data_IF_954950073470
#
_entry.id   IF_954950073470
#
_cell.length_a   1.000
_cell.length_b   1.000
_cell.length_c   1.000
_cell.angle_alpha   90.00
_cell.angle_beta   90.00
_cell.angle_gamma   90.00
#
_symmetry.space_group_name_H-M   'P 1'
#
loop_
_entity.id
_entity.type
_entity.pdbx_description
1 polymer ?
#
# COMPACT_ATOMS: atom_id res chain seq x y z
N UNK A 1 0.86 -2.44 11.36
CA UNK A 1 -0.07 -1.66 11.70
C UNK A 1 -1.30 -1.28 10.37
N UNK A 2 -2.25 -2.39 9.98
CA UNK A 2 -3.29 -1.41 9.13
C UNK A 2 -3.63 -0.01 9.12
N UNK A 3 -3.66 0.61 7.88
CA UNK A 3 -3.86 2.01 7.82
C UNK A 3 -3.04 2.71 9.11
N UNK A 4 -2.53 2.58 9.38
CA UNK A 4 -1.66 3.64 10.72
C UNK A 4 -2.70 2.46 12.13
N UNK A 5 -2.59 3.47 12.97
CA UNK A 5 -3.72 2.81 14.25
C UNK A 5 -5.15 3.58 13.92
N UNK A 6 -5.83 3.20 13.05
CA UNK A 6 -6.82 3.28 12.87
C UNK A 6 -7.92 3.77 14.16
N UNK A 7 -7.59 2.30 14.86
CA UNK A 7 -8.28 2.27 16.38
C UNK A 7 -8.85 3.32 17.00
N UNK A 8 -7.54 3.90 17.47
CA UNK A 8 -7.36 5.71 18.10
C UNK A 8 -7.67 6.71 17.36
N UNK A 9 -7.20 6.44 16.37
CA UNK A 9 -7.25 8.02 15.11
C UNK A 9 -8.27 7.53 13.60
N UNK A 10 -8.11 8.20 12.77
CA UNK A 10 -8.41 8.06 11.55
C UNK A 10 -7.64 7.40 10.71
N UNK A 11 -7.90 6.37 9.94
CA UNK A 11 -7.71 5.73 8.94
C UNK A 11 -6.65 6.73 8.38
N UNK A 12 -5.17 6.29 7.76
CA UNK A 12 -4.54 6.63 6.52
C UNK A 12 -4.20 8.13 7.67
N UNK A 13 -3.95 8.80 8.84
CA UNK A 13 -3.69 9.68 9.13
C UNK A 13 -2.24 10.25 9.31
N UNK A 14 -1.47 10.93 9.72
CA UNK A 14 -0.14 11.56 10.25
C UNK A 14 -0.49 10.95 11.55
N UNK A 15 -1.07 10.73 12.24
CA UNK A 15 -1.72 11.10 13.56
C UNK A 15 -1.65 9.71 14.08
N UNK A 16 -2.39 8.67 13.17
CA UNK A 16 -2.33 7.43 13.24
C UNK A 16 -0.94 6.63 12.79
N UNK A 17 -0.42 6.96 11.85
CA UNK A 17 0.77 6.68 11.88
C UNK A 17 2.10 6.63 12.44
N UNK A 18 2.08 8.24 13.45
CA UNK A 18 2.65 8.24 14.15
C UNK A 18 2.65 7.61 15.94
N UNK A 19 1.67 7.44 15.89
CA UNK A 19 1.09 6.54 17.22
C UNK A 19 1.73 5.18 16.81
N UNK A 20 1.15 4.38 15.67
CA UNK A 20 2.09 3.37 15.14
C UNK A 20 3.37 3.16 15.58
N UNK A 21 4.50 4.41 15.24
CA UNK A 21 5.53 4.15 15.45
C UNK A 21 5.72 4.59 16.32
N UNK A 22 5.26 5.34 17.87
CA UNK A 22 5.52 5.20 19.18
C UNK A 22 5.31 3.67 19.58
N UNK A 23 4.40 2.71 19.30
CA UNK A 23 3.94 1.71 19.68
C UNK A 23 5.19 1.01 19.32
N UNK A 24 6.13 1.25 18.51
CA UNK A 24 7.24 0.26 17.97
C UNK A 24 6.62 -0.53 17.03
N UNK A 25 5.84 -0.36 15.77
CA UNK A 25 5.17 -1.58 14.47
C UNK A 25 6.32 -1.30 13.83
N UNK A 26 6.75 -2.47 13.13
CA UNK A 26 7.49 -2.96 12.59
C UNK A 26 7.36 -2.13 10.93
N UNK A 27 6.15 -2.48 10.28
CA UNK A 27 5.38 -2.25 9.24
C UNK A 27 3.95 -0.85 9.48
N UNK A 28 4.11 -0.53 8.99
CA UNK A 28 2.66 0.18 8.72
C UNK A 28 2.31 0.35 7.03
N UNK A 29 1.04 -0.37 7.12
CA UNK A 29 0.47 -0.37 5.69
C UNK A 29 -0.39 0.78 5.69
N UNK A 30 -0.27 1.57 4.56
CA UNK A 30 -1.13 2.44 4.11
C UNK A 30 -2.03 2.33 2.10
N UNK A 31 -2.82 2.96 2.29
CA UNK A 31 -3.48 3.07 0.75
C UNK A 31 -3.36 4.16 0.01
N UNK A 32 -2.90 4.42 -1.30
CA UNK A 32 -2.66 5.21 -2.47
C UNK A 32 -4.00 6.07 -3.33
N UNK A 33 -4.12 6.96 -3.03
CA UNK A 33 -5.25 7.63 -4.47
C UNK A 33 -4.92 8.66 -5.45
N UNK A 34 -5.28 9.19 -5.89
CA UNK A 34 -4.54 9.88 -6.88
C UNK A 34 -5.73 11.28 -7.23
N UNK A 35 -5.52 12.56 -7.06
CA UNK A 35 -6.65 13.86 -7.33
C UNK A 35 -6.58 14.08 -8.67
N UNK A 36 -7.27 14.93 -9.07
CA UNK A 36 -7.80 14.98 -10.46
C UNK A 36 -6.44 15.98 -10.91
N UNK A 37 -6.09 16.75 -9.87
CA UNK A 37 -4.49 17.57 -10.41
C UNK A 37 -3.00 16.92 -9.84
N UNK A 38 -3.13 15.52 -9.79
CA UNK A 38 -1.98 14.53 -9.66
C UNK A 38 -1.33 14.36 -8.07
N UNK A 39 -1.88 14.96 -7.66
CA UNK A 39 -1.48 14.77 -6.16
C UNK A 39 -1.59 13.55 -5.68
N UNK A 40 -0.98 12.86 -4.86
CA UNK A 40 -0.79 11.33 -3.65
C UNK A 40 -1.33 11.81 -3.04
N UNK A 41 -2.15 11.31 -2.44
CA UNK A 41 -2.74 10.99 -1.20
C UNK A 41 -2.92 9.95 -0.11
N UNK A 42 -3.00 10.13 0.66
CA UNK A 42 -2.88 8.52 2.02
C UNK A 42 -5.06 8.46 1.26
N UNK A 43 -5.57 7.30 1.09
CA UNK A 43 -7.04 7.13 1.28
C UNK A 43 -7.18 5.90 1.10
N UNK A 44 -7.84 4.96 1.59
CA UNK A 44 -8.63 3.57 1.07
C UNK A 44 -9.45 3.80 -0.25
N UNK A 45 -10.39 4.36 0.09
CA UNK A 45 -11.80 4.18 -0.86
C UNK A 45 -11.29 5.19 -2.17
N UNK A 46 -11.89 4.93 -3.34
CA UNK A 46 -12.15 5.51 -4.35
C UNK A 46 -12.91 6.99 -4.02
N UNK A 47 -13.73 7.21 -3.54
CA UNK A 47 -13.99 8.43 -3.04
C UNK A 47 -13.78 9.01 -1.13
N UNK A 48 -14.42 10.06 -1.44
CA UNK A 48 -14.39 11.09 -0.34
C UNK A 48 -15.46 10.60 1.07
N UNK A 49 -16.88 9.89 0.81
CA UNK A 49 -17.76 9.97 1.28
C UNK A 49 -17.55 9.00 2.57
N UNK A 50 -17.16 8.55 3.00
CA UNK A 50 -17.12 7.34 3.98
C UNK A 50 -16.02 8.28 5.00
N UNK A 51 -14.98 8.25 4.72
CA UNK A 51 -13.70 8.68 5.94
C UNK A 51 -13.30 9.94 5.98
N UNK A 52 -14.53 11.23 4.94
CA UNK A 52 -13.69 12.69 5.01
C UNK A 52 -15.00 13.46 4.90
N UNK A 53 -15.28 14.53 5.64
CA UNK A 53 -16.39 15.72 5.45
C UNK A 53 -16.82 16.19 3.68
N UNK A 54 -15.74 15.68 3.21
CA UNK A 54 -16.45 15.93 1.57
C UNK A 54 -17.12 14.80 1.00
N UNK A 55 -17.06 14.47 -0.19
CA UNK A 55 -17.91 13.84 -1.58
C UNK A 55 -17.19 13.85 -2.69
N UNK A 56 -17.69 12.73 -3.35
CA UNK A 56 -17.32 12.63 -4.61
C UNK A 56 -16.69 11.66 -5.20
N UNK A 57 -15.30 11.48 -6.42
CA UNK A 57 -14.50 10.50 -6.17
C UNK A 57 -13.17 11.21 -6.10
N UNK A 58 -12.42 11.10 -5.66
CA UNK A 58 -11.19 11.27 -5.29
C UNK A 58 -9.98 12.07 -6.58
N UNK A 59 -10.48 11.30 -7.76
CA UNK A 59 -10.14 11.36 -9.15
C UNK A 59 -10.62 12.68 -9.76
N UNK A 60 -11.74 12.83 -9.10
CA UNK A 60 -13.21 14.10 -9.94
C UNK A 60 -12.74 15.48 -9.15
N UNK A 61 -11.43 15.37 -7.81
CA UNK A 61 -11.36 16.81 -7.33
C UNK A 61 -9.64 16.92 -6.90
N UNK A 62 -9.88 18.63 -7.04
CA UNK A 62 -8.37 19.14 -6.64
C UNK A 62 -7.84 18.53 -5.08
N UNK A 63 -6.51 18.49 -5.05
CA UNK A 63 -5.74 18.95 -3.18
C UNK A 63 -6.19 20.26 -2.74
N UNK A 64 -6.35 21.18 -3.58
CA UNK A 64 -6.89 22.17 -2.89
C UNK A 64 -8.43 22.06 -2.51
N UNK A 65 -9.60 21.50 -2.97
CA UNK A 65 -10.58 21.03 -2.52
C UNK A 65 -9.98 19.84 -1.14
N UNK A 66 -9.55 19.02 -1.05
CA UNK A 66 -9.31 18.17 -0.16
C UNK A 66 -8.73 18.92 1.16
N UNK A 67 -8.05 19.72 0.97
CA UNK A 67 -7.08 20.35 2.30
C UNK A 67 -8.00 20.91 2.82
N UNK A 68 -9.17 21.21 2.52
CA UNK A 68 -10.22 22.10 3.40
C UNK A 68 -11.10 21.00 3.89
N UNK A 69 -10.92 19.93 3.63
CA UNK A 69 -12.04 18.27 4.61
C UNK A 69 -11.28 17.99 5.60
N UNK A 70 -11.80 17.65 6.46
CA UNK A 70 -11.81 16.54 7.58
C UNK A 70 -12.09 15.18 7.17
N UNK A 71 -10.81 14.30 8.16
CA UNK A 71 -10.99 13.04 8.54
C UNK A 71 -12.33 12.68 9.75
N UNK A 72 -12.63 11.39 9.10
CA UNK A 72 -13.68 11.07 10.69
C UNK A 72 -12.90 9.96 10.94
N UNK A 73 -13.36 9.60 12.34
CA UNK A 73 -13.25 8.55 13.07
C UNK A 73 -13.88 6.84 12.07
N UNK A 74 -13.26 5.86 12.46
CA UNK A 74 -14.32 5.08 12.73
C UNK A 74 -16.05 4.55 12.93
N UNK A 75 -16.08 5.75 13.95
CA UNK A 75 -17.61 5.90 13.87
C UNK A 75 -18.13 6.84 13.63
N UNK A 76 -17.64 7.21 12.14
CA UNK A 76 -17.81 8.57 10.96
C UNK A 76 -17.78 9.95 11.82
N UNK A 77 -17.31 10.23 13.08
CA UNK A 77 -17.60 11.34 13.55
C UNK A 77 -16.20 11.95 13.03
N UNK A 78 -16.31 13.43 12.98
CA UNK A 78 -15.87 14.15 12.06
C UNK A 78 -14.42 14.90 13.69
N UNK A 79 -13.19 14.81 12.95
CA UNK A 79 -11.88 15.05 13.54
C UNK A 79 -11.59 16.37 12.95
N UNK A 80 -10.52 16.92 13.92
CA UNK A 80 -9.43 17.65 13.47
C UNK A 80 -8.90 17.38 12.52
N UNK A 81 -8.73 16.21 12.33
CA UNK A 81 -7.50 15.62 11.26
C UNK A 81 -7.55 15.75 9.50
N UNK A 82 -6.62 16.04 9.06
CA UNK A 82 -6.75 16.26 7.77
C UNK A 82 -6.20 14.86 7.04
N UNK A 83 -6.57 15.42 5.53
CA UNK A 83 -6.17 14.27 4.56
C UNK A 83 -4.84 14.46 4.21
N UNK A 84 -4.01 13.19 4.25
CA UNK A 84 -2.47 13.75 4.19
C UNK A 84 -2.26 13.82 2.57
N UNK A 85 -1.26 14.02 2.17
CA UNK A 85 -0.60 13.87 0.65
C UNK A 85 0.60 12.45 1.72
N UNK A 86 1.04 11.60 0.15
CA UNK A 86 1.85 10.52 0.28
C UNK A 86 3.64 11.29 0.10
N UNK A 87 3.57 12.40 0.38
CA UNK A 87 4.76 13.02 0.68
C UNK A 87 5.50 13.31 2.08
N UNK A 88 4.08 13.75 3.19
CA UNK A 88 3.93 14.31 4.19
C UNK A 88 3.76 12.97 4.69
N UNK A 89 3.29 11.90 4.40
CA UNK A 89 3.67 10.50 5.09
C UNK A 89 4.52 10.03 5.05
N UNK A 90 5.78 9.97 3.64
CA UNK A 90 7.23 9.61 3.52
C UNK A 90 7.86 10.49 4.56
N UNK A 91 7.87 11.42 4.46
CA UNK A 91 8.56 12.32 5.25
C UNK A 91 8.36 11.96 6.98
N UNK A 92 7.25 12.08 6.80
CA UNK A 92 7.22 11.46 8.78
C UNK A 92 7.56 10.18 9.06
N UNK A 93 7.47 8.85 8.38
CA UNK A 93 8.00 7.88 8.83
C UNK A 93 9.81 7.72 8.03
N UNK A 94 10.28 8.65 7.17
CA UNK A 94 11.72 8.41 7.18
C UNK A 94 12.70 7.99 8.24
N UNK A 95 13.38 6.98 7.94
CA UNK A 95 14.35 5.97 8.88
C UNK A 95 13.50 6.00 10.39
N UNK A 96 11.95 5.57 10.38
CA UNK A 96 11.49 5.23 11.29
C UNK A 96 10.48 4.10 11.54
N UNK A 97 10.17 3.79 10.61
CA UNK A 97 9.02 2.60 9.96
C UNK A 97 8.71 2.02 8.89
N UNK A 98 8.70 1.10 8.67
CA UNK A 98 8.49 0.45 7.17
C UNK A 98 7.27 1.04 6.82
N UNK A 99 6.52 1.12 5.68
CA UNK A 99 5.47 1.23 4.64
C UNK A 99 5.28 0.12 3.90
N UNK A 100 3.96 -0.43 4.01
CA UNK A 100 3.28 -1.17 3.06
C UNK A 100 2.32 -0.50 2.11
N UNK A 101 3.27 0.21 0.98
CA UNK A 101 2.11 0.95 0.16
C UNK A 101 1.02 -0.06 -0.59
N UNK A 102 -0.31 0.24 -0.49
CA UNK A 102 -0.96 -0.12 -1.23
C UNK A 102 -1.66 0.67 -2.53
N UNK A 103 -2.41 -0.27 -3.62
CA UNK A 103 -2.14 0.24 -4.53
C UNK A 103 -1.34 1.28 -5.11
N UNK A 104 -0.19 1.48 -4.90
CA UNK A 104 1.02 2.03 -5.09
C UNK A 104 1.68 1.40 -6.92
N UNK A 105 1.09 0.71 -7.27
CA UNK A 105 1.22 -0.31 -8.58
C UNK A 105 0.34 0.57 -9.62
N UNK A 106 -0.36 1.04 -9.35
CA UNK A 106 -1.67 2.28 -10.26
C UNK A 106 -1.04 3.63 -10.55
N UNK A 107 -0.26 3.95 -9.84
CA UNK A 107 0.39 4.93 -9.89
C UNK A 107 2.13 5.22 -9.84
N UNK A 108 3.13 4.15 -10.05
CA UNK A 108 4.17 3.11 -10.16
C UNK A 108 4.95 4.46 -9.94
N UNK A 109 4.85 5.26 -11.59
CA UNK A 109 6.37 6.20 -11.74
C UNK A 109 5.71 7.46 -10.66
N UNK A 110 4.68 8.18 -10.48
CA UNK A 110 4.38 9.19 -9.69
C UNK A 110 4.98 8.74 -8.02
N UNK A 111 4.68 7.63 -7.73
CA UNK A 111 4.79 6.91 -6.30
C UNK A 111 6.63 7.11 -6.19
N UNK A 112 7.37 6.07 -7.15
CA UNK A 112 8.88 6.17 -7.29
C UNK A 112 9.05 7.36 -7.31
N UNK A 113 9.13 8.12 -7.87
CA UNK A 113 9.43 9.90 -7.91
C UNK A 113 9.28 10.33 -6.25
N UNK A 114 8.79 9.97 -6.06
CA UNK A 114 8.55 10.71 -4.77
C UNK A 114 9.50 10.28 -3.82
N UNK A 115 9.36 8.54 -3.79
CA UNK A 115 10.34 7.98 -2.84
C UNK A 115 11.27 7.97 -3.14
N UNK A 116 11.68 8.40 -4.38
CA UNK A 116 13.53 9.19 -4.49
C UNK A 116 13.79 10.40 -4.07
N UNK A 117 12.82 11.61 -4.40
CA UNK A 117 12.62 12.93 -4.19
C UNK A 117 13.02 13.24 -2.02
N UNK A 118 12.12 12.37 -1.60
CA UNK A 118 11.93 11.89 -0.26
C UNK A 118 13.38 11.26 0.33
N UNK A 119 13.95 10.48 -0.46
CA UNK A 119 14.81 9.46 0.18
C UNK A 119 14.66 7.99 0.97
N UNK A 120 13.23 7.63 0.64
CA UNK A 120 12.41 6.47 1.50
C UNK A 120 12.43 5.37 0.97
N UNK A 121 13.16 5.02 -0.84
CA UNK A 121 12.94 4.03 -1.34
C UNK A 121 13.00 2.79 -0.82
N UNK A 122 13.96 2.63 -0.10
CA UNK A 122 14.31 1.09 1.03
C UNK A 122 13.42 1.50 2.17
N UNK A 123 13.03 1.67 2.35
CA UNK A 123 11.90 1.36 3.62
C UNK A 123 10.24 1.60 3.00
N UNK A 124 10.26 1.44 2.03
CA UNK A 124 8.54 1.57 1.11
C UNK A 124 8.41 0.08 0.41
N UNK A 125 7.83 -0.97 0.90
CA UNK A 125 7.49 -1.97 -0.05
C UNK A 125 6.17 -1.45 -0.95
N UNK A 126 6.32 -1.53 -1.94
CA UNK A 126 5.23 -1.28 -3.27
C UNK A 126 4.73 -2.63 -3.49
N UNK A 127 3.45 -2.76 -3.28
CA UNK A 127 2.98 -3.78 -4.00
C UNK A 127 1.55 -3.54 -5.34
N UNK A 128 1.43 -4.55 -6.10
CA UNK A 128 0.65 -4.87 -7.02
C UNK A 128 0.53 -6.44 -7.20
N UNK A 129 -1.15 -6.32 -8.51
CA UNK A 129 -1.41 -7.65 -8.84
C UNK A 129 -1.20 -8.16 -9.72
N UNK A 130 -0.22 -7.46 -10.90
CA UNK A 130 0.31 -7.97 -11.91
C UNK A 130 0.81 -8.81 -12.15
N UNK A 131 0.99 -9.67 -13.08
CA UNK A 131 1.71 -11.06 -13.73
C UNK A 131 2.93 -10.57 -13.55
N UNK A 132 4.00 -11.40 -13.90
CA UNK A 132 5.23 -11.53 -13.82
C UNK A 132 5.93 -10.51 -15.09
N UNK A 133 5.06 -10.98 -16.04
CA UNK A 133 5.04 -10.28 -17.89
C UNK A 133 5.02 -9.00 -17.39
N UNK A 134 4.21 -8.52 -17.19
CA UNK A 134 3.64 -7.06 -16.69
C UNK A 134 4.54 -6.42 -15.99
N UNK A 135 4.88 -7.28 -14.76
CA UNK A 135 5.79 -6.48 -13.45
C UNK A 135 7.56 -6.20 -14.49
N UNK A 136 7.67 -7.36 -14.97
CA UNK A 136 8.93 -7.29 -15.77
C UNK A 136 8.89 -5.84 -16.91
N UNK A 137 7.53 -6.13 -18.05
CA UNK A 137 7.71 -5.31 -19.57
C UNK A 137 7.66 -3.57 -18.67
N UNK A 138 7.38 -3.30 -17.37
CA UNK A 138 6.77 -2.28 -17.02
C UNK A 138 7.62 -1.28 -15.90
N UNK A 139 8.32 -2.40 -15.01
CA UNK A 139 9.12 -2.74 -13.61
C UNK A 139 10.42 -2.62 -13.54
N UNK A 140 10.90 -3.08 -14.77
CA UNK A 140 12.04 -3.91 -14.85
C UNK A 140 13.40 -2.80 -14.59
N UNK A 141 13.14 -1.65 -15.04
CA UNK A 141 14.63 -0.96 -14.56
C UNK A 141 14.46 -0.31 -13.30
N UNK A 142 13.46 -0.50 -12.13
CA UNK A 142 13.01 -0.25 -10.58
C UNK A 142 13.17 -1.31 -9.81
N UNK A 143 13.08 -2.46 -10.43
CA UNK A 143 13.19 -3.87 -9.28
C UNK A 143 14.84 -3.80 -8.50
N UNK A 144 15.69 -3.51 -9.14
CA UNK A 144 17.07 -3.11 -8.69
C UNK A 144 16.89 -2.16 -7.10
N UNK A 145 15.80 -1.26 -7.41
CA UNK A 145 16.21 -0.39 -6.28
C UNK A 145 14.94 -0.83 -5.44
N UNK A 146 13.64 -1.00 -6.08
CA UNK A 146 12.70 -1.13 -4.76
C UNK A 146 12.14 -2.47 -4.07
N UNK A 147 11.55 -2.65 -3.12
CA UNK A 147 10.69 -3.80 -2.54
C UNK A 147 9.52 -4.33 -3.04
N UNK A 148 9.40 -4.83 -4.71
CA UNK A 148 8.32 -5.12 -4.92
C UNK A 148 7.44 -6.25 -4.35
N UNK A 149 6.27 -6.51 -3.76
CA UNK A 149 5.79 -7.19 -3.51
C UNK A 149 4.39 -7.94 -3.84
N UNK A 150 4.38 -9.22 -4.92
CA UNK A 150 3.25 -9.48 -5.74
C UNK A 150 2.17 -9.60 -4.44
N UNK A 151 0.97 -9.46 -5.09
CA UNK A 151 -0.80 -9.94 -4.46
C UNK A 151 -0.87 -10.55 -5.03
N UNK A 152 -1.01 -12.03 -4.59
CA UNK A 152 -1.47 -13.28 -5.60
C UNK A 152 -2.90 -13.82 -4.43
N UNK A 153 -4.08 -14.21 -4.88
CA UNK A 153 -5.47 -14.86 -4.84
C UNK A 153 -5.10 -16.12 -4.91
N UNK A 154 -4.80 -16.99 -3.74
CA UNK A 154 -4.65 -18.75 -3.96
C UNK A 154 -6.27 -19.31 -4.50
N UNK A 155 -6.98 -18.29 -5.12
CA UNK A 155 -8.89 -18.80 -5.38
C UNK A 155 -7.90 -19.09 -6.68
N UNK A 156 -7.13 -18.53 -7.78
CA UNK A 156 -7.39 -18.86 -9.34
C UNK A 156 -6.26 -20.06 -9.67
N UNK A 157 -6.90 -20.70 -10.72
CA UNK A 157 -6.20 -21.90 -10.73
C UNK A 157 -4.75 -21.86 -11.19
N UNK A 158 -4.41 -20.44 -11.80
CA UNK A 158 -2.99 -20.54 -11.89
C UNK A 158 -2.31 -20.42 -10.98
N UNK A 159 -2.55 -19.92 -9.46
CA UNK A 159 -1.87 -19.10 -8.29
C UNK A 159 -0.39 -20.31 -8.02
N UNK A 160 -0.70 -21.20 -7.88
CA UNK A 160 0.86 -22.26 -7.81
C UNK A 160 1.66 -21.60 -9.09
N UNK A 161 1.28 -21.86 -10.30
CA UNK A 161 2.38 -21.40 -11.17
C UNK A 161 2.99 -20.04 -10.74
N UNK A 162 2.08 -18.76 -10.85
CA UNK A 162 1.98 -17.80 -10.66
C UNK A 162 3.27 -17.09 -9.60
N UNK A 163 2.89 -18.11 -8.41
CA UNK A 163 3.98 -18.06 -7.63
C UNK A 163 5.17 -18.57 -7.84
N UNK A 164 5.47 -19.91 -8.70
CA UNK A 164 6.73 -20.35 -8.84
C UNK A 164 7.48 -19.24 -9.83
N UNK A 165 6.87 -18.75 -10.83
CA UNK A 165 7.12 -18.07 -11.96
C UNK A 165 7.73 -16.61 -11.01
N UNK A 166 7.14 -15.52 -10.53
CA UNK A 166 7.52 -14.76 -9.00
C UNK A 166 9.17 -15.17 -9.05
N UNK A 167 9.23 -16.56 -8.38
CA UNK A 167 10.49 -16.76 -7.33
C UNK A 167 11.17 -16.87 -8.14
N UNK A 168 11.24 -17.72 -9.24
CA UNK A 168 12.18 -17.68 -10.64
C UNK A 168 12.51 -16.32 -11.22
N UNK A 169 12.03 -15.15 -11.59
CA UNK A 169 12.04 -14.37 -12.11
C UNK A 169 12.36 -13.18 -11.66
N UNK A 170 11.66 -12.74 -10.50
CA UNK A 170 11.81 -11.26 -9.63
C UNK A 170 12.37 -12.10 -8.38
N UNK A 171 12.02 -13.10 -7.74
CA UNK A 171 12.64 -13.25 -6.13
C UNK A 171 12.16 -12.51 -5.18
N UNK A 172 10.58 -12.10 -4.92
CA UNK A 172 10.32 -11.24 -4.40
C UNK A 172 10.34 -11.53 -2.63
N UNK A 173 10.98 -10.45 -2.06
CA UNK A 173 11.11 -10.60 -0.67
C UNK A 173 9.79 -11.17 0.22
N UNK A 174 8.94 -10.49 -0.41
CA UNK A 174 7.26 -11.21 0.21
C UNK A 174 6.36 -11.11 -0.54
N UNK A 175 5.26 -12.11 -0.55
CA UNK A 175 4.02 -12.07 -1.24
C UNK A 175 3.14 -11.52 -0.01
N UNK A 176 1.92 -11.01 -0.46
CA UNK A 176 0.56 -10.78 0.00
C UNK A 176 -0.24 -11.90 -0.37
N UNK A 177 -0.56 -12.66 -0.03
CA UNK A 177 -1.58 -13.88 -0.38
C UNK A 177 -2.73 -13.94 0.36
N UNK A 178 -4.10 -13.60 -0.99
CA UNK A 178 -5.25 -13.62 -0.91
C UNK A 178 -6.05 -14.59 -0.88
N UNK A 179 -6.74 -15.58 0.08
CA UNK A 179 -7.34 -16.50 0.38
C UNK A 179 -8.90 -16.14 1.23
N UNK A 180 -9.87 -16.51 0.53
CA UNK A 180 -11.57 -16.39 0.57
C UNK A 180 -12.07 -17.29 0.27
N UNK A 181 -11.77 -18.83 -0.43
CA UNK A 181 -12.59 -20.02 -0.39
C UNK A 181 -12.07 -21.06 0.43
N UNK A 182 -12.67 -21.74 1.01
CA UNK A 182 -12.03 -22.70 2.34
C UNK A 182 -11.80 -24.04 1.48
N UNK A 183 -12.00 -24.47 -0.02
CA UNK A 183 -11.62 -25.65 -0.10
C UNK A 183 -10.67 -25.63 -1.01
N UNK A 184 -9.49 -24.67 -1.10
CA UNK A 184 -8.35 -24.99 -1.53
C UNK A 184 -6.98 -25.36 -1.10
N UNK A 185 -6.28 -26.11 -1.26
CA UNK A 185 -5.13 -27.59 -0.66
C UNK A 185 -3.62 -26.51 -0.99
N UNK A 186 -3.88 -25.19 -1.85
CA UNK A 186 -2.62 -24.61 -2.16
C UNK A 186 -2.18 -23.77 -0.99
N UNK A 187 -3.08 -23.40 0.40
CA UNK A 187 -2.39 -22.30 1.25
C UNK A 187 -1.82 -23.15 2.30
N UNK A 188 -1.86 -24.65 2.09
CA UNK A 188 -1.09 -25.84 2.79
C UNK A 188 0.71 -25.91 2.16
N UNK A 189 0.42 -26.08 0.96
CA UNK A 189 1.63 -25.90 0.42
C UNK A 189 2.85 -24.70 0.65
N UNK A 190 1.82 -23.67 0.39
CA UNK A 190 2.81 -22.54 0.12
C UNK A 190 4.11 -22.18 1.44
N UNK A 191 3.95 -22.78 2.80
CA UNK A 191 4.44 -22.83 3.24
C UNK A 191 6.02 -23.24 2.65
N UNK A 192 6.07 -24.43 2.54
CA UNK A 192 6.87 -25.61 1.19
C UNK A 192 7.88 -24.56 0.79
N UNK A 193 6.70 -24.11 -0.16
CA UNK A 193 7.39 -23.46 -1.26
C UNK A 193 7.88 -22.28 -1.48
N UNK A 194 7.85 -21.88 -0.36
CA UNK A 194 8.46 -20.36 -0.16
C UNK A 194 9.36 -20.39 0.88
N UNK A 195 9.65 -21.51 1.21
CA UNK A 195 10.23 -21.60 2.36
C UNK A 195 12.43 -21.01 2.10
N UNK A 196 13.00 -19.99 2.92
CA UNK A 196 14.45 -20.12 2.32
C UNK A 196 14.15 -19.14 1.34
N UNK A 197 13.12 -18.67 0.83
CA UNK A 197 12.72 -17.94 -0.66
C UNK A 197 12.65 -16.13 -0.31
N UNK A 198 10.89 -16.58 -0.01
CA UNK A 198 10.21 -15.25 0.37
C UNK A 198 8.91 -15.30 1.35
N UNK A 199 9.47 -14.13 2.51
CA UNK A 199 8.14 -14.31 3.22
C UNK A 199 6.82 -13.91 2.76
N UNK A 200 5.71 -14.25 3.68
CA UNK A 200 4.55 -14.26 3.53
C UNK A 200 3.60 -13.01 4.42
N UNK A 201 3.10 -12.22 3.60
CA UNK A 201 2.23 -11.25 4.30
C UNK A 201 0.91 -11.93 4.42
#
# INVERSE_FOLDING_TARGET
AHRGDWRNFPENSLEGIENAIKMGVDIVELDVQRTQDGVLILMHDETLNRTTTGKGKVSEVTMDYISNLYLRNGCAIRTKHKVPTLEEALLLTKGRIMINLDKADRYFDEVYALLKKTGTVNQVIMKGGKSVEQVKGQYEKYLCEIIYMPIVSLDKLNAEQQIEQFCKDINPVAFELLFIKGNNELPKKIPAMLKGKSLIW
#
